data_IF_384144510244
#
_entry.id   IF_384144510244
#
_cell.length_a   1.000
_cell.length_b   1.000
_cell.length_c   1.000
_cell.angle_alpha   90.00
_cell.angle_beta   90.00
_cell.angle_gamma   90.00
#
_symmetry.space_group_name_H-M   'P 1'
#
loop_
_entity.id
_entity.type
_entity.pdbx_description
1 polymer ?
#
# COMPACT_ATOMS: atom_id res chain seq x y z
N UNK A 1 12.53 -6.43 22.36
CA UNK A 1 12.07 -6.38 21.60
C UNK A 1 12.85 -6.33 20.51
N UNK A 2 12.90 -7.59 19.20
CA UNK A 2 13.98 -7.98 18.34
C UNK A 2 13.33 -6.21 17.61
N UNK A 3 14.81 -5.40 17.06
CA UNK A 3 14.84 -4.28 16.14
C UNK A 3 13.93 -4.45 14.81
N UNK A 4 12.46 -4.24 14.77
CA UNK A 4 12.11 -4.05 13.45
C UNK A 4 12.47 -4.15 12.57
N UNK A 5 13.30 -3.37 12.92
CA UNK A 5 14.75 -3.02 11.52
C UNK A 5 15.53 -4.76 11.06
N UNK A 6 16.17 -4.23 12.24
CA UNK A 6 17.36 -5.80 11.89
C UNK A 6 16.26 -7.48 11.17
N UNK A 7 15.19 -7.10 12.16
CA UNK A 7 14.20 -8.55 11.38
C UNK A 7 13.64 -8.21 9.63
N UNK A 8 13.54 -6.81 9.40
CA UNK A 8 12.85 -6.43 8.52
C UNK A 8 14.79 -6.59 7.18
N UNK A 9 15.52 -5.95 7.25
CA UNK A 9 16.58 -6.11 6.64
C UNK A 9 17.35 -7.47 6.36
N UNK A 10 16.98 -8.52 7.61
CA UNK A 10 17.22 -10.07 7.72
C UNK A 10 16.50 -10.55 6.57
N UNK A 11 15.05 -10.11 6.31
CA UNK A 11 13.98 -10.61 5.05
C UNK A 11 14.43 -10.25 3.69
N UNK A 12 14.73 -8.76 3.42
CA UNK A 12 14.68 -8.82 2.42
C UNK A 12 16.32 -9.01 1.80
N UNK A 13 17.07 -9.30 2.73
CA UNK A 13 18.62 -9.60 2.52
C UNK A 13 18.60 -11.01 2.04
N UNK A 14 17.93 -12.17 2.53
CA UNK A 14 17.89 -13.74 2.60
C UNK A 14 16.67 -14.35 1.83
N UNK A 15 15.61 -13.51 1.63
CA UNK A 15 14.43 -14.55 1.14
C UNK A 15 13.34 -14.16 0.28
N UNK A 16 13.63 -15.25 -0.92
CA UNK A 16 13.58 -14.94 -2.14
C UNK A 16 11.78 -14.73 -2.12
N UNK A 17 11.00 -15.05 -1.26
CA UNK A 17 9.57 -14.06 -0.89
C UNK A 17 9.50 -12.88 -1.29
N UNK A 18 10.25 -12.27 -0.78
CA UNK A 18 10.26 -10.27 -0.89
C UNK A 18 10.75 -9.81 -1.90
N UNK A 19 11.36 -10.75 -2.92
CA UNK A 19 11.61 -10.76 -4.45
C UNK A 19 9.86 -10.58 -5.03
N UNK A 20 9.24 -9.83 -5.03
CA UNK A 20 8.29 -9.31 -5.58
C UNK A 20 8.39 -8.57 -7.06
N UNK A 21 7.36 -8.92 -7.78
CA UNK A 21 7.38 -8.67 -8.85
C UNK A 21 7.29 -6.84 -9.27
N UNK A 22 8.43 -6.11 -10.02
CA UNK A 22 8.12 -5.12 -10.34
C UNK A 22 6.86 -4.47 -10.57
N UNK A 23 5.74 -5.41 -11.03
CA UNK A 23 4.73 -4.48 -10.97
C UNK A 23 4.35 -3.78 -10.01
N UNK A 24 3.65 -2.78 -10.14
CA UNK A 24 2.66 -2.36 -9.28
C UNK A 24 1.69 -3.15 -8.47
N UNK A 25 0.99 -2.92 -7.89
CA UNK A 25 -0.43 -4.19 -7.36
C UNK A 25 -1.53 -3.65 -8.38
N UNK A 26 -2.49 -4.95 -8.38
CA UNK A 26 -2.92 -4.64 -10.01
C UNK A 26 -3.75 -3.76 -9.61
N UNK A 27 -4.55 -2.97 -8.32
CA UNK A 27 -5.43 -2.10 -8.34
C UNK A 27 -5.01 -0.77 -8.91
N UNK A 28 -3.88 -0.20 -8.02
CA UNK A 28 -2.95 0.92 -8.54
C UNK A 28 -2.96 0.88 -10.03
N UNK A 29 -2.82 0.07 -10.86
CA UNK A 29 -2.20 0.31 -12.50
C UNK A 29 -3.48 0.23 -13.00
N UNK A 30 -4.43 -0.54 -12.79
CA UNK A 30 -6.13 -0.17 -13.16
C UNK A 30 -6.64 1.15 -12.92
N UNK A 31 -6.47 1.71 -12.16
CA UNK A 31 -7.38 2.98 -11.34
C UNK A 31 -6.35 4.31 -11.33
N UNK A 32 -5.14 4.27 -12.19
CA UNK A 32 -4.14 5.34 -12.24
C UNK A 32 -4.71 6.72 -12.91
N UNK A 33 -5.30 6.28 -14.35
CA UNK A 33 -6.05 7.53 -14.84
C UNK A 33 -7.02 7.95 -14.47
N UNK A 34 -7.78 7.47 -13.59
CA UNK A 34 -8.80 7.94 -12.42
C UNK A 34 -8.33 8.72 -11.22
N UNK A 35 -7.32 8.41 -10.37
CA UNK A 35 -6.52 9.20 -9.61
C UNK A 35 -6.59 10.41 -9.52
N UNK A 36 -6.46 11.36 -8.30
CA UNK A 36 -6.13 12.43 -8.54
C UNK A 36 -4.42 12.64 -8.37
N UNK A 37 -3.93 13.54 -9.64
CA UNK A 37 -2.73 14.12 -9.33
C UNK A 37 -2.16 14.72 -8.57
N UNK A 38 -0.62 14.63 -8.08
CA UNK A 38 -0.04 15.23 -7.17
C UNK A 38 0.68 14.38 -6.17
N UNK A 39 1.24 14.93 -5.00
CA UNK A 39 1.71 13.78 -3.93
C UNK A 39 0.95 12.69 -3.34
N UNK A 40 1.91 11.44 -3.87
CA UNK A 40 1.76 10.37 -3.55
C UNK A 40 2.66 9.78 -1.68
N UNK A 41 1.60 8.94 -1.08
CA UNK A 41 2.24 8.39 -0.22
C UNK A 41 2.76 6.77 -0.06
N UNK A 42 3.75 5.98 -0.31
CA UNK A 42 3.85 4.89 -0.11
C UNK A 42 4.33 4.06 1.10
N UNK A 43 3.25 3.51 1.97
CA UNK A 43 3.74 3.28 3.30
C UNK A 43 4.18 1.75 3.51
N UNK A 44 5.23 1.78 4.32
CA UNK A 44 5.90 0.22 4.61
C UNK A 44 6.32 -0.32 3.00
N UNK A 45 6.86 0.87 1.93
CA UNK A 45 7.30 0.46 0.31
C UNK A 45 8.07 -0.75 0.22
N UNK A 46 8.90 -0.98 1.12
CA UNK A 46 10.20 -2.14 0.75
C UNK A 46 10.61 -2.20 -0.20
N UNK A 47 10.42 -2.84 -1.69
CA UNK A 47 11.14 -2.20 -2.55
C UNK A 47 10.78 -1.90 -3.87
N UNK A 48 9.74 -0.30 -3.38
CA UNK A 48 9.31 0.20 -3.98
C UNK A 48 8.27 0.11 -5.04
N UNK A 49 7.74 -1.22 -5.44
CA UNK A 49 7.28 -0.81 -6.86
C UNK A 49 6.24 0.08 -6.98
N UNK A 50 5.42 0.28 -5.98
CA UNK A 50 4.27 1.04 -6.35
C UNK A 50 4.55 2.51 -6.06
N UNK A 51 5.56 2.88 -5.24
CA UNK A 51 6.15 4.31 -5.21
C UNK A 51 7.03 4.23 -6.89
N UNK A 52 8.10 3.51 -7.21
CA UNK A 52 8.37 3.63 -8.51
C UNK A 52 7.01 3.50 -9.80
N UNK A 53 6.24 3.27 -9.55
CA UNK A 53 5.14 3.12 -10.46
C UNK A 53 4.45 4.28 -10.70
N UNK A 54 4.00 4.83 -9.21
CA UNK A 54 3.51 6.45 -9.14
C UNK A 54 4.60 7.27 -9.56
N UNK A 55 5.40 7.24 -9.60
CA UNK A 55 6.43 8.54 -10.19
C UNK A 55 6.87 8.23 -11.57
N UNK A 56 6.55 7.07 -12.00
CA UNK A 56 6.51 7.04 -13.95
C UNK A 56 5.21 7.41 -14.23
N UNK A 57 3.98 7.81 -13.01
CA UNK A 57 3.14 8.08 -13.72
C UNK A 57 3.18 9.64 -13.14
N UNK A 58 3.93 10.08 -12.58
CA UNK A 58 4.08 11.63 -12.57
C UNK A 58 3.36 12.29 -11.44
N UNK A 59 3.48 11.13 -10.17
CA UNK A 59 3.59 11.85 -8.53
C UNK A 59 4.89 12.17 -8.13
N UNK A 60 4.75 12.95 -7.23
CA UNK A 60 5.86 13.14 -6.41
C UNK A 60 5.71 12.59 -4.99
N UNK A 61 6.17 11.28 -5.16
CA UNK A 61 6.63 9.94 -4.06
C UNK A 61 7.18 10.17 -2.87
N UNK A 62 6.42 10.10 -1.32
CA UNK A 62 7.52 9.65 -0.25
C UNK A 62 6.96 8.51 0.36
N UNK A 63 8.29 7.76 0.04
CA UNK A 63 8.33 6.13 0.65
C UNK A 63 8.82 5.75 1.59
N UNK A 64 7.70 5.12 2.35
CA UNK A 64 8.75 5.24 3.98
C UNK A 64 8.88 3.66 4.36
N UNK A 65 9.99 3.59 4.64
CA UNK A 65 10.06 1.92 4.97
C UNK A 65 11.12 1.76 6.20
N UNK A 66 11.28 0.99 7.20
CA UNK A 66 11.96 1.09 8.27
C UNK A 66 12.98 -0.13 7.28
N UNK A 67 13.41 -0.84 6.60
CA UNK A 67 14.51 -1.03 6.07
C UNK A 67 15.50 -0.61 5.08
N UNK A 68 16.88 -0.40 5.70
CA UNK A 68 17.65 0.32 4.87
C UNK A 68 18.25 -0.73 3.51
N UNK A 69 18.00 -2.24 3.44
CA UNK A 69 18.11 -2.76 2.37
C UNK A 69 16.94 -2.79 1.81
N UNK A 70 15.53 -2.69 1.79
CA UNK A 70 14.66 -2.39 1.24
C UNK A 70 14.96 -1.29 0.34
N UNK A 71 14.99 0.18 0.63
CA UNK A 71 15.36 1.44 0.05
C UNK A 71 16.50 1.60 -0.55
N UNK A 72 17.54 0.92 -0.20
CA UNK A 72 18.25 0.52 -1.12
C UNK A 72 18.69 -0.15 -2.41
N UNK A 73 17.15 -0.48 -2.16
CA UNK A 73 17.16 -1.93 -3.61
C UNK A 73 15.86 -1.04 -4.52
N UNK A 74 15.20 -0.10 -3.37
CA UNK A 74 14.09 0.05 -4.15
C UNK A 74 14.74 1.85 -4.46
N UNK A 75 15.71 2.42 -4.08
CA UNK A 75 16.74 3.79 -4.95
C UNK A 75 17.22 3.19 -5.81
N UNK A 76 17.50 2.16 -6.09
CA UNK A 76 18.33 1.52 -6.98
C UNK A 76 17.54 1.21 -8.14
N UNK A 77 16.43 0.80 -8.63
CA UNK A 77 15.36 0.15 -9.64
C UNK A 77 14.77 1.70 -10.11
N UNK A 78 14.49 2.52 -8.96
CA UNK A 78 14.16 3.87 -9.42
C UNK A 78 14.92 4.40 -10.55
N UNK A 79 16.33 4.46 -10.58
CA UNK A 79 17.09 5.24 -10.85
C UNK A 79 17.41 4.03 -12.29
N UNK A 80 17.24 3.01 -12.23
CA UNK A 80 17.56 1.99 -13.54
C UNK A 80 16.07 2.57 -14.74
N UNK A 81 15.11 2.42 -14.20
CA UNK A 81 13.84 3.03 -14.44
C UNK A 81 13.38 4.43 -14.59
N UNK A 82 14.58 5.45 -14.49
CA UNK A 82 15.04 6.85 -14.70
C UNK A 82 13.43 7.64 -13.42
N UNK A 83 13.36 7.29 -12.68
CA UNK A 83 11.75 7.82 -12.03
C UNK A 83 12.64 8.60 -10.45
N UNK A 84 13.83 7.96 -10.44
CA UNK A 84 14.41 8.09 -8.71
C UNK A 84 14.82 9.66 -8.33
N UNK A 85 14.20 11.01 -9.19
CA UNK A 85 13.99 12.07 -8.95
C UNK A 85 12.86 12.59 -8.64
N UNK A 86 11.73 11.46 -8.49
CA UNK A 86 10.14 12.34 -8.05
C UNK A 86 10.05 10.93 -6.80
N UNK A 87 11.14 10.28 -6.42
CA UNK A 87 10.80 9.95 -5.18
C UNK A 87 11.60 10.04 -3.98
N UNK A 88 11.04 10.79 -3.01
CA UNK A 88 11.73 10.86 -1.40
C UNK A 88 11.54 9.33 -0.67
N UNK A 89 13.16 8.71 -0.42
CA UNK A 89 13.01 7.59 0.04
C UNK A 89 13.12 7.84 1.56
N UNK A 90 12.70 7.27 2.00
CA UNK A 90 11.91 7.81 4.18
C UNK A 90 12.34 6.86 4.97
N UNK A 91 13.67 6.40 5.43
CA UNK A 91 14.10 5.64 6.25
C UNK A 91 13.56 6.00 7.61
N UNK A 92 12.14 5.40 8.28
CA UNK A 92 11.31 5.54 9.58
C UNK A 92 10.68 4.32 9.82
N UNK A 93 10.47 3.84 10.86
CA UNK A 93 9.27 3.27 11.38
C UNK A 93 8.21 3.79 11.03
N UNK A 94 6.84 3.55 10.47
CA UNK A 94 5.84 3.97 10.44
C UNK A 94 4.90 4.43 11.22
N UNK A 95 4.84 4.08 12.32
CA UNK A 95 4.90 4.23 14.18
C UNK A 95 5.48 5.69 14.14
N UNK A 96 6.22 6.03 13.93
CA UNK A 96 7.19 7.29 14.37
C UNK A 96 7.25 7.83 13.16
N UNK A 97 6.46 8.02 12.04
CA UNK A 97 6.54 8.78 11.03
C UNK A 97 5.54 9.62 11.47
N UNK A 98 5.81 10.74 10.91
CA UNK A 98 5.29 12.02 11.25
C UNK A 98 4.19 12.38 9.80
N UNK A 99 2.86 12.02 9.69
CA UNK A 99 1.56 11.82 8.95
C UNK A 99 1.20 13.60 8.92
N UNK A 100 1.76 14.08 7.81
CA UNK A 100 1.23 15.63 7.43
C UNK A 100 -0.06 15.92 6.93
N UNK A 101 -1.06 16.54 7.92
CA UNK A 101 -2.56 16.23 7.50
C UNK A 101 -2.81 16.75 6.22
N UNK A 102 -4.12 16.59 5.67
CA UNK A 102 -4.11 17.08 3.97
C UNK A 102 -3.03 17.13 3.04
N UNK A 103 -1.89 16.15 3.22
CA UNK A 103 -0.64 16.29 2.56
C UNK A 103 -0.83 15.68 1.07
N UNK A 104 -1.48 14.34 1.19
CA UNK A 104 -1.32 13.53 0.19
C UNK A 104 -3.04 13.46 -0.91
N UNK A 105 -2.49 13.38 -1.96
CA UNK A 105 -3.70 13.07 -2.72
C UNK A 105 -3.77 11.53 -3.43
N UNK A 106 -2.98 10.77 -3.00
CA UNK A 106 -2.66 9.11 -3.11
C UNK A 106 -2.19 8.11 -2.04
N UNK A 107 -2.56 7.64 -1.19
CA UNK A 107 -1.76 6.94 -0.11
C UNK A 107 -1.90 5.53 -0.50
N UNK A 108 -1.07 4.38 -0.65
CA UNK A 108 -0.77 3.19 -0.88
C UNK A 108 -0.39 2.47 0.42
N UNK A 109 -0.81 1.29 0.45
CA UNK A 109 -0.35 0.86 1.73
C UNK A 109 -0.68 -0.75 1.45
N UNK A 110 0.36 -1.54 1.43
CA UNK A 110 0.40 -3.23 0.59
C UNK A 110 0.56 -3.90 1.88
N UNK A 111 0.26 -5.12 2.04
CA UNK A 111 0.78 -6.39 2.89
C UNK A 111 1.42 -5.36 3.94
N UNK A 112 1.55 -4.58 4.70
CA UNK A 112 1.77 -3.99 5.52
C UNK A 112 0.28 -4.25 7.02
N UNK A 113 0.70 -4.53 8.37
CA UNK A 113 -0.74 -4.45 8.78
C UNK A 113 -0.67 -2.91 10.21
N UNK A 114 -1.50 -1.96 9.61
CA UNK A 114 -1.21 -0.72 9.64
C UNK A 114 -2.77 -0.30 10.33
N UNK A 115 -3.54 -1.18 10.63
CA UNK A 115 -5.15 -1.04 11.07
C UNK A 115 -5.22 0.59 12.74
N UNK A 116 -4.29 -0.20 13.40
CA UNK A 116 -4.34 0.90 14.28
C UNK A 116 -3.25 2.53 13.77
N UNK A 117 -3.09 2.22 12.81
CA UNK A 117 -2.33 3.66 12.33
C UNK A 117 -3.15 4.35 11.17
N UNK A 118 -4.15 3.28 10.93
CA UNK A 118 -5.27 4.39 9.55
C UNK A 118 -5.89 5.21 10.13
N UNK A 119 -5.81 5.87 11.22
CA UNK A 119 -6.62 7.23 11.90
C UNK A 119 -5.47 8.70 11.10
N UNK A 120 -4.73 7.86 11.50
CA UNK A 120 -3.19 8.80 11.16
C UNK A 120 -2.73 8.95 9.65
N UNK A 121 -2.88 7.78 8.44
CA UNK A 121 -2.92 7.73 7.57
C UNK A 121 -4.26 8.12 7.08
N UNK A 122 -5.13 8.03 7.16
CA UNK A 122 -6.44 9.16 6.66
C UNK A 122 -6.52 10.63 6.90
N UNK A 123 -6.04 11.09 8.14
CA UNK A 123 -5.80 12.47 8.19
C UNK A 123 -4.78 12.75 7.06
N UNK A 124 -3.86 12.36 7.16
CA UNK A 124 -2.96 12.71 6.00
C UNK A 124 -3.42 12.78 4.68
N UNK A 125 -4.68 12.14 4.06
CA UNK A 125 -5.01 12.33 2.83
C UNK A 125 -5.97 13.68 2.58
N UNK A 126 -5.04 13.90 1.34
CA UNK A 126 -5.94 15.85 0.89
C UNK A 126 -7.41 15.65 1.10
N UNK A 127 -8.18 16.62 0.91
CA UNK A 127 -9.68 16.30 0.42
C UNK A 127 -9.71 15.62 -0.71
N UNK A 128 -10.73 15.01 -1.28
CA UNK A 128 -10.89 13.71 -2.40
C UNK A 128 -9.45 12.94 -2.78
N UNK A 129 -8.78 13.13 -2.10
CA UNK A 129 -7.53 12.06 -1.77
C UNK A 129 -7.82 10.48 -2.00
N UNK A 130 -7.02 9.59 -2.04
CA UNK A 130 -7.70 8.18 -2.67
C UNK A 130 -6.15 7.43 -1.70
N UNK A 131 -7.19 6.91 -1.10
CA UNK A 131 -6.70 5.55 0.01
C UNK A 131 -6.39 4.04 -0.87
N UNK A 132 -5.33 3.74 -1.39
CA UNK A 132 -5.70 2.08 -2.11
C UNK A 132 -4.87 0.97 -0.87
N UNK A 133 -5.67 0.36 -0.01
CA UNK A 133 -4.94 -0.76 0.76
C UNK A 133 -5.17 -2.04 0.33
N UNK A 134 -4.29 -2.94 -0.06
CA UNK A 134 -4.21 -4.44 0.21
C UNK A 134 -3.71 -5.15 1.28
N UNK A 135 -4.06 -6.23 2.11
CA UNK A 135 -3.85 -6.82 2.99
C UNK A 135 -4.52 -8.67 2.89
N UNK A 136 -3.43 -9.59 3.75
CA UNK A 136 -3.72 -10.39 4.02
C UNK A 136 -4.98 -10.91 4.91
N UNK A 137 -5.98 -11.50 4.18
CA UNK A 137 -6.61 -12.01 5.52
C UNK A 137 -6.47 -13.12 5.90
N UNK A 138 -7.12 -13.67 7.10
CA UNK A 138 -7.53 -14.99 7.51
C UNK A 138 -8.40 -16.18 6.79
N UNK A 139 -8.08 -17.08 6.68
CA UNK A 139 -9.21 -18.44 6.05
C UNK A 139 -9.45 -19.30 6.66
N UNK A 140 -10.48 -19.61 6.31
CA UNK A 140 -10.65 -20.72 6.83
C UNK A 140 -10.44 -21.69 5.63
N UNK A 141 -10.01 -21.94 4.65
CA UNK A 141 -9.57 -22.48 3.51
C UNK A 141 -7.74 -22.66 3.45
N UNK A 142 -6.77 -23.49 3.49
CA UNK A 142 -5.45 -23.49 2.87
C UNK A 142 -5.49 -22.38 2.11
N UNK A 143 -4.04 -21.68 2.06
CA UNK A 143 -3.76 -20.97 1.36
C UNK A 143 -1.90 -20.87 1.57
N UNK A 144 -1.85 -21.35 0.46
CA UNK A 144 -0.07 -20.94 0.52
C UNK A 144 0.71 -19.91 0.34
N UNK A 145 0.31 -18.81 0.30
CA UNK A 145 1.41 -17.09 0.28
C UNK A 145 0.71 -16.49 1.71
N UNK A 146 1.31 -15.67 2.34
CA UNK A 146 1.27 -14.50 3.30
C UNK A 146 1.74 -15.26 4.43
N UNK A 147 1.65 -14.19 5.59
CA UNK A 147 2.02 -14.66 6.90
C UNK A 147 1.37 -15.62 7.46
N UNK A 148 2.65 -16.71 8.13
CA UNK A 148 2.97 -18.22 8.67
C UNK A 148 1.52 -18.04 9.68
N UNK A 149 1.24 -16.82 10.29
CA UNK A 149 -0.03 -16.86 11.31
C UNK A 149 -0.93 -15.63 11.61
N UNK A 150 -1.82 -16.11 12.08
CA UNK A 150 -2.75 -14.61 11.90
C UNK A 150 -2.35 -13.45 12.49
N UNK A 151 -1.61 -13.60 13.32
CA UNK A 151 -1.12 -12.28 14.16
C UNK A 151 -1.25 -10.88 13.36
N UNK A 152 -1.20 -11.38 11.64
CA UNK A 152 -0.70 -10.50 10.43
C UNK A 152 -0.89 -10.56 9.57
N UNK A 153 -2.58 -11.06 9.86
CA UNK A 153 -3.70 -11.31 8.82
C UNK A 153 -4.94 -10.76 9.54
N UNK A 154 -5.91 -9.82 9.01
CA UNK A 154 -6.91 -9.33 9.00
C UNK A 154 -7.92 -10.14 8.91
N UNK A 155 -9.30 -10.21 9.66
CA UNK A 155 -10.69 -10.83 9.70
C UNK A 155 -11.21 -10.00 8.92
N UNK A 156 -12.32 -11.09 8.29
CA UNK A 156 -13.20 -10.27 7.47
C UNK A 156 -13.59 -9.59 7.99
N UNK A 157 -14.04 -8.26 6.80
CA UNK A 157 -14.33 -7.07 7.03
C UNK A 157 -13.53 -6.05 7.98
N UNK A 158 -12.47 -6.28 8.63
CA UNK A 158 -11.62 -5.51 9.85
C UNK A 158 -11.12 -3.48 8.61
N UNK A 159 -10.97 -4.33 7.69
CA UNK A 159 -10.97 -3.02 6.66
C UNK A 159 -11.59 -2.05 6.38
N UNK A 160 -12.48 -3.22 5.79
CA UNK A 160 -13.81 -1.87 5.73
C UNK A 160 -14.64 -1.59 6.61
N UNK A 161 -14.62 -2.18 8.15
CA UNK A 161 -14.68 -1.45 9.34
C UNK A 161 -14.05 -0.16 9.34
N UNK A 162 -12.73 -0.17 9.22
CA UNK A 162 -11.90 0.71 9.97
C UNK A 162 -11.85 2.09 9.10
N UNK A 163 -12.23 2.07 7.72
CA UNK A 163 -12.67 2.79 6.88
C UNK A 163 -14.00 3.29 5.82
N UNK A 164 -14.91 3.23 7.24
CA UNK A 164 -16.30 3.49 6.92
C UNK A 164 -17.06 5.10 7.33
N UNK A 165 -15.56 5.92 7.35
CA UNK A 165 -15.67 7.26 7.74
C UNK A 165 -15.15 7.94 5.99
N UNK A 166 -14.34 6.96 5.44
CA UNK A 166 -14.16 7.34 3.87
C UNK A 166 -15.44 6.81 2.86
N UNK A 167 -15.33 7.56 1.77
CA UNK A 167 -16.10 6.58 0.61
C UNK A 167 -15.50 5.63 0.11
N UNK A 168 -16.38 4.59 0.47
CA UNK A 168 -15.95 3.40 -0.50
C UNK A 168 -15.93 3.39 -1.62
N UNK A 169 -14.84 3.47 -2.72
CA UNK A 169 -14.97 3.06 -4.20
C UNK A 169 -15.31 2.05 -4.72
N UNK A 170 -14.63 0.94 -3.74
CA UNK A 170 -13.93 -0.86 -3.72
C UNK A 170 -14.14 -0.99 -2.54
N UNK A 171 -14.23 -2.37 -2.62
CA UNK A 171 -14.14 -3.11 -1.34
C UNK A 171 -14.36 -4.79 -1.73
N UNK A 172 -13.05 -5.66 -2.12
CA UNK A 172 -13.31 -6.91 -2.50
C UNK A 172 -12.82 -8.07 -1.52
N UNK A 173 -12.92 -8.76 -0.60
CA UNK A 173 -12.37 -10.14 -0.54
C UNK A 173 -12.48 -11.36 -1.33
N UNK A 174 -11.37 -11.99 -1.65
CA UNK A 174 -11.33 -12.95 -2.27
C UNK A 174 -9.75 -13.65 -2.58
N UNK A 175 -9.93 -14.77 -2.64
CA UNK A 175 -8.43 -15.48 -3.36
C UNK A 175 -8.03 -15.19 -4.64
N UNK A 176 -6.64 -14.75 -4.41
CA UNK A 176 -5.99 -14.61 -5.94
C UNK A 176 -4.85 -15.61 -5.88
N UNK A 177 -4.78 -16.24 -6.99
CA UNK A 177 -3.60 -17.02 -7.18
C UNK A 177 -2.66 -16.42 -8.48
N UNK A 178 -0.90 -16.80 -7.85
CA UNK A 178 0.05 -16.31 -8.52
C UNK A 178 0.37 -16.91 -9.92
N UNK A 179 1.43 -16.32 -10.47
CA UNK A 179 2.01 -17.15 -11.48
C UNK A 179 1.50 -18.20 -11.61
N UNK A 180 2.09 -19.16 -10.45
CA UNK A 180 2.62 -20.58 -10.37
C UNK A 180 1.77 -21.09 -9.82
N UNK A 181 -0.09 -20.65 -9.80
CA UNK A 181 -1.14 -21.22 -9.27
C UNK A 181 -1.31 -20.99 -7.67
N UNK A 182 -0.03 -20.75 -6.78
CA UNK A 182 -0.02 -20.30 -5.66
C UNK A 182 -1.54 -19.27 -4.98
N UNK A 183 -1.77 -19.99 -3.54
CA UNK A 183 -3.60 -18.86 -3.54
C UNK A 183 -2.86 -18.19 -2.41
N UNK A 184 -3.49 -17.16 -2.25
CA UNK A 184 -3.53 -16.12 -1.12
C UNK A 184 -4.80 -15.76 -0.89
N UNK A 185 -5.46 -15.64 0.41
CA UNK A 185 -6.71 -14.39 0.49
C UNK A 185 -5.88 -13.06 1.12
N UNK A 186 -6.92 -12.07 0.15
CA UNK A 186 -6.76 -11.06 0.30
C UNK A 186 -8.01 -9.95 0.33
N UNK A 187 -7.60 -8.76 1.01
CA UNK A 187 -9.06 -8.06 0.57
C UNK A 187 -7.70 -6.78 -0.19
N UNK A 188 -8.95 -5.61 -0.63
CA UNK A 188 -8.62 -4.86 -1.63
C UNK A 188 -9.95 -3.90 -1.04
N UNK A 189 -9.22 -2.61 -0.41
CA UNK A 189 -10.05 -1.44 -0.26
C UNK A 189 -9.53 -0.54 -0.84
N UNK A 190 -10.41 0.20 -1.90
CA UNK A 190 -10.11 1.97 -2.52
C UNK A 190 -11.20 2.81 -1.49
N UNK A 191 -10.69 4.30 -0.86
CA UNK A 191 -11.57 4.41 -0.02
C UNK A 191 -11.26 6.45 -0.64
N UNK A 192 -12.27 7.03 -0.34
CA UNK A 192 -11.31 8.38 -0.78
C UNK A 192 -12.08 9.38 0.28
N UNK A 193 -11.31 10.48 0.52
CA UNK A 193 -11.22 11.22 1.61
C UNK A 193 -12.61 12.46 1.12
N UNK A 194 -13.65 11.98 1.03
CA UNK A 194 -14.67 12.66 0.44
C UNK A 194 -15.31 13.87 1.96
N UNK A 195 -15.55 14.52 1.41
CA UNK A 195 -16.08 16.08 2.62
C UNK A 195 -17.77 15.63 2.86
N UNK A 196 -18.19 15.66 4.22
CA UNK A 196 -19.89 15.83 4.35
C UNK A 196 -20.59 15.19 3.72
N UNK A 197 -19.88 13.74 2.94
CA UNK A 197 -21.18 12.48 3.19
C UNK A 197 -21.35 12.93 1.48
N UNK A 198 -20.99 13.77 0.69
CA UNK A 198 -20.93 14.48 -0.91
C UNK A 198 -19.86 14.28 -1.91
N UNK A 199 -20.23 13.54 -2.61
CA UNK A 199 -19.38 13.10 -3.64
C UNK A 199 -19.60 13.03 -5.01
N UNK A 200 -19.04 13.30 -5.82
CA UNK A 200 -19.16 12.93 -8.08
C UNK A 200 -19.09 11.09 -7.60
N UNK A 201 -19.61 10.59 -8.06
CA UNK A 201 -19.67 8.92 -8.61
C UNK A 201 -19.28 9.01 -10.04
N UNK A 202 -18.60 8.02 -10.67
CA UNK A 202 -18.02 8.06 -12.32
C UNK A 202 -19.93 7.35 -12.90
N UNK A 203 -19.83 7.47 -14.16
CA UNK A 203 -21.48 7.34 -14.62
C UNK A 203 -20.87 5.45 -14.51
N UNK A 204 -22.18 5.15 -14.47
CA UNK A 204 -22.15 3.48 -15.01
C UNK A 204 -21.89 3.57 -16.27
N UNK A 205 -20.72 2.52 -16.82
CA UNK A 205 -20.33 2.21 -18.27
C UNK A 205 -21.62 1.67 -18.14
N UNK A 206 -22.48 1.92 -19.49
CA UNK A 206 -23.57 1.24 -20.28
C UNK A 206 -23.44 -0.27 -20.91
#
# INVERSE_FOLDING_TARGET
MTDDRERWNEKYSTDEEFDLPDDSIPELGRRVDALPTGRALDVATGTGRNARFLASEGYDVDAVDVSDEALDRAARAARDDGVDERVTWIRSDVADFEFEASAYDVITVSYFAALDLLPDIKEALAPDGVLIYEHHLRSSDPIDIGPSNDRYRFRANDLLRACLDLTILEYRERIRLDEAGRTQAVTTLVGRNSTGGRQSYPRAAE
#
